data_IF_619586508617
#
_entry.id   IF_619586508617
#
_cell.length_a   1.000
_cell.length_b   1.000
_cell.length_c   1.000
_cell.angle_alpha   90.00
_cell.angle_beta   90.00
_cell.angle_gamma   90.00
#
_symmetry.space_group_name_H-M   'P 1'
#
loop_
_entity.id
_entity.type
_entity.pdbx_description
1 polymer ?
#
# COMPACT_ATOMS: atom_id res chain seq x y z
N UNK A 1 -45.25 24.96 1.54
CA UNK A 1 -43.99 24.76 1.94
C UNK A 1 -43.06 23.63 0.95
N UNK A 2 -42.16 23.95 -0.04
CA UNK A 2 -41.59 23.42 -1.14
C UNK A 2 -40.93 22.54 -0.71
N UNK A 3 -40.49 21.42 -0.54
CA UNK A 3 -39.08 20.31 -0.54
C UNK A 3 -38.02 20.80 -1.75
N UNK A 4 -37.60 21.69 -1.81
CA UNK A 4 -36.14 21.78 -2.33
C UNK A 4 -35.38 20.35 -2.36
N UNK A 5 -35.31 19.30 -3.15
CA UNK A 5 -34.97 18.27 -3.97
C UNK A 5 -33.36 18.85 -4.43
N UNK A 6 -32.53 19.23 -3.64
CA UNK A 6 -31.08 19.47 -3.76
C UNK A 6 -30.63 18.28 -4.74
N UNK A 7 -30.65 18.44 -5.74
CA UNK A 7 -29.83 17.38 -6.79
C UNK A 7 -28.69 17.19 -6.37
N UNK A 8 -28.29 16.61 -5.32
CA UNK A 8 -27.10 15.24 -5.28
C UNK A 8 -25.84 15.15 -6.53
N UNK A 9 -24.90 16.09 -7.18
CA UNK A 9 -24.15 15.57 -8.26
C UNK A 9 -23.28 14.26 -8.00
N UNK A 10 -23.15 13.71 -9.23
CA UNK A 10 -22.77 11.94 -9.06
C UNK A 10 -21.56 12.73 -8.67
N UNK A 11 -21.18 11.47 -7.67
CA UNK A 11 -19.22 11.82 -7.31
C UNK A 11 -18.71 11.19 -9.16
N UNK A 12 -18.29 11.64 -9.22
CA UNK A 12 -17.29 11.29 -10.42
C UNK A 12 -16.02 10.19 -10.40
N UNK A 13 -16.34 9.25 -10.24
CA UNK A 13 -15.52 7.78 -10.41
C UNK A 13 -14.77 8.08 -10.58
N UNK A 14 -13.43 8.06 -10.11
CA UNK A 14 -12.37 8.47 -10.52
C UNK A 14 -11.49 7.59 -11.33
N UNK A 15 -10.49 7.62 -12.10
CA UNK A 15 -9.76 6.78 -13.31
C UNK A 15 -9.78 5.48 -12.62
N UNK A 16 -10.34 4.37 -13.63
CA UNK A 16 -10.59 3.34 -13.52
C UNK A 16 -8.62 2.30 -12.82
N UNK A 17 -8.93 1.46 -11.75
CA UNK A 17 -7.66 1.31 -11.55
C UNK A 17 -7.23 0.45 -12.21
N UNK A 18 -5.55 1.38 -12.56
CA UNK A 18 -4.94 1.32 -13.60
C UNK A 18 -3.31 0.34 -13.15
N UNK A 19 -3.56 -0.45 -11.99
CA UNK A 19 -2.76 -1.31 -10.98
C UNK A 19 -2.90 -2.58 -11.11
N UNK A 20 -2.05 -3.08 -11.41
CA UNK A 20 -2.02 -4.65 -11.07
C UNK A 20 -1.98 -4.91 -9.72
N UNK A 21 -2.97 -6.03 -9.40
CA UNK A 21 -3.48 -6.12 -8.02
C UNK A 21 -4.45 -5.78 -7.14
N UNK A 22 -4.52 -6.39 -5.95
CA UNK A 22 -5.73 -5.84 -5.29
C UNK A 22 -5.44 -4.40 -4.31
N UNK A 23 -5.62 -3.16 -4.49
CA UNK A 23 -5.12 -2.34 -4.01
C UNK A 23 -5.25 -2.89 -2.18
N UNK A 24 -4.33 -2.40 -1.46
CA UNK A 24 -4.23 -2.53 0.52
C UNK A 24 -3.96 -1.52 0.77
N UNK A 25 -4.78 -0.58 0.83
CA UNK A 25 -4.61 0.50 2.12
C UNK A 25 -4.65 0.32 3.38
N UNK A 26 -3.08 0.33 3.64
CA UNK A 26 -2.21 0.79 5.42
C UNK A 26 -2.16 1.90 5.32
N UNK A 27 -2.39 2.27 6.76
CA UNK A 27 -1.80 3.97 7.57
C UNK A 27 -0.62 2.71 8.56
N UNK A 28 0.06 3.18 7.83
CA UNK A 28 1.84 3.04 9.05
C UNK A 28 1.73 4.02 9.66
N UNK A 29 2.04 3.66 11.25
CA UNK A 29 2.28 4.60 12.40
C UNK A 29 4.03 5.86 11.81
N UNK A 30 4.38 6.38 12.02
CA UNK A 30 4.99 7.42 11.74
C UNK A 30 6.97 6.76 12.22
N UNK A 31 7.03 5.97 13.25
CA UNK A 31 7.87 5.52 13.40
C UNK A 31 8.46 4.20 12.70
N UNK A 32 7.24 3.22 12.24
CA UNK A 32 7.63 2.49 11.39
C UNK A 32 8.05 2.95 9.92
N UNK A 33 7.09 3.90 9.46
CA UNK A 33 7.45 4.56 8.34
C UNK A 33 8.71 4.65 7.80
N UNK A 34 9.37 6.06 8.84
CA UNK A 34 10.92 6.35 8.73
C UNK A 34 11.93 5.46 8.97
N UNK A 35 11.67 3.73 9.59
CA UNK A 35 12.36 2.76 9.15
C UNK A 35 12.13 2.52 7.98
N UNK A 36 11.13 2.35 7.54
CA UNK A 36 11.11 1.31 6.17
C UNK A 36 11.96 2.67 4.83
N UNK A 37 11.44 4.04 5.18
CA UNK A 37 12.32 4.84 4.49
C UNK A 37 13.93 5.09 4.31
N UNK A 38 14.18 4.84 5.69
CA UNK A 38 15.45 4.35 6.01
C UNK A 38 16.22 3.41 5.46
N UNK A 39 15.45 2.27 5.39
CA UNK A 39 16.45 1.33 4.66
C UNK A 39 16.03 1.12 3.37
N UNK A 40 14.91 1.70 2.79
CA UNK A 40 15.29 2.14 1.26
C UNK A 40 16.24 3.44 0.90
N UNK A 41 16.53 4.25 1.76
CA UNK A 41 17.63 5.12 1.27
C UNK A 41 18.87 4.02 1.33
N UNK A 42 18.87 3.25 2.09
CA UNK A 42 20.21 2.40 2.42
C UNK A 42 20.44 1.66 0.75
N UNK A 43 19.72 1.11 -0.11
CA UNK A 43 19.48 0.58 -1.27
C UNK A 43 20.53 0.97 -2.55
N UNK A 44 20.89 0.28 -3.13
CA UNK A 44 21.69 0.38 -4.27
C UNK A 44 20.80 1.56 -5.34
N UNK A 45 20.90 2.11 -6.32
CA UNK A 45 20.43 2.39 -7.43
C UNK A 45 20.05 1.49 -8.67
N UNK A 46 18.46 0.99 -9.05
CA UNK A 46 17.33 2.18 -8.62
C UNK A 46 16.91 1.93 -6.87
N UNK A 47 16.70 2.71 -6.30
CA UNK A 47 16.30 2.82 -5.09
C UNK A 47 14.11 1.55 -5.46
N UNK A 48 14.30 1.05 -4.35
CA UNK A 48 12.79 0.83 -4.77
C UNK A 48 11.66 2.19 -4.03
N UNK A 49 10.06 1.76 -4.65
CA UNK A 49 9.71 2.54 -4.35
C UNK A 49 8.94 1.55 -2.76
N UNK A 50 8.07 2.58 -1.89
CA UNK A 50 7.72 2.46 -0.56
C UNK A 50 6.49 0.67 -0.70
N UNK A 51 5.78 0.87 -2.05
CA UNK A 51 4.85 -0.50 -2.25
C UNK A 51 5.78 -1.82 -2.75
N UNK A 52 6.95 -1.16 -3.21
CA UNK A 52 8.04 -2.64 -3.75
C UNK A 52 8.54 -3.19 -2.85
N UNK A 53 9.03 -2.23 -1.85
CA UNK A 53 9.74 -2.57 -0.68
C UNK A 53 9.03 -3.34 0.31
N UNK A 54 7.89 -2.51 0.77
CA UNK A 54 6.94 -3.53 0.93
C UNK A 54 6.30 -5.28 0.85
N UNK A 55 6.24 -4.92 -0.45
CA UNK A 55 6.06 -6.42 -1.03
C UNK A 55 7.13 -7.91 -1.07
N UNK A 56 8.48 -7.17 -1.14
CA UNK A 56 9.54 -7.84 -0.50
C UNK A 56 9.42 -8.28 0.59
N UNK A 57 9.23 -7.28 1.65
CA UNK A 57 9.46 -7.85 2.76
C UNK A 57 7.86 -8.83 3.41
N UNK A 58 7.31 -8.62 2.68
CA UNK A 58 5.85 -9.56 2.48
C UNK A 58 6.46 -11.18 2.16
N UNK A 59 6.61 -10.97 1.42
CA UNK A 59 7.55 -12.10 0.34
C UNK A 59 7.94 -12.70 1.40
N UNK A 60 9.37 -11.99 1.98
CA UNK A 60 10.40 -12.61 2.96
C UNK A 60 10.01 -12.91 3.90
N UNK A 61 8.82 -12.63 4.80
CA UNK A 61 8.20 -12.72 6.38
C UNK A 61 7.26 -13.89 5.73
N UNK A 62 6.60 -14.59 4.74
CA UNK A 62 5.98 -15.50 4.46
C UNK A 62 7.08 -16.63 3.86
N UNK A 63 8.07 -16.49 3.55
CA UNK A 63 8.85 -17.43 3.24
C UNK A 63 9.45 -18.07 4.59
N UNK A 64 10.02 -17.16 5.44
CA UNK A 64 10.50 -17.64 6.66
C UNK A 64 9.57 -17.98 7.42
N UNK A 65 8.33 -17.92 7.74
CA UNK A 65 7.35 -18.85 8.04
C UNK A 65 6.86 -19.95 7.70
N UNK A 66 6.98 -20.36 6.59
CA UNK A 66 6.62 -21.72 5.96
C UNK A 66 8.02 -22.47 6.21
N UNK A 67 9.56 -21.80 5.76
CA UNK A 67 10.25 -22.75 6.64
C UNK A 67 10.28 -23.26 7.50
N UNK A 68 9.73 -22.36 8.71
CA UNK A 68 9.84 -22.68 10.16
C UNK A 68 8.63 -23.81 10.51
N UNK A 69 7.63 -24.05 9.49
CA UNK A 69 6.58 -25.04 9.55
C UNK A 69 6.65 -26.51 8.77
N UNK A 70 7.75 -26.35 8.26
CA UNK A 70 8.37 -27.76 7.84
C UNK A 70 9.69 -27.90 8.68
N UNK A 71 9.77 -27.77 9.24
CA UNK A 71 11.27 -27.84 10.30
C UNK A 71 10.77 -28.99 11.56
#
# INVERSE_FOLDING_TARGET
>A
MSRSTEKMQPQKRGRPATGKGTPIQVRLRPEVLSILDDWIAAQPDPKPSRPAAIRSFVEAGLHMLEKDRGA
#
